data_IF_865956342182
#
_entry.id   IF_865956342182
#
_cell.length_a   1.000
_cell.length_b   1.000
_cell.length_c   1.000
_cell.angle_alpha   90.00
_cell.angle_beta   90.00
_cell.angle_gamma   90.00
#
_symmetry.space_group_name_H-M   'P 1'
#
loop_
_entity.id
_entity.type
_entity.pdbx_description
1 polymer ?
#
# COMPACT_ATOMS: atom_id res chain seq x y z
N UNK A 1 23.26 13.52 14.95
CA UNK A 1 22.63 13.97 14.25
C UNK A 1 21.52 14.24 15.68
N UNK A 2 20.26 15.21 15.64
CA UNK A 2 19.12 14.53 16.11
C UNK A 2 18.59 13.64 15.72
N UNK A 3 17.85 12.68 16.55
CA UNK A 3 16.82 11.86 16.41
C UNK A 3 15.29 12.36 16.47
N UNK A 4 15.15 11.54 14.84
CA UNK A 4 13.29 12.22 15.21
C UNK A 4 12.20 11.66 16.47
N UNK A 5 11.61 12.06 17.04
CA UNK A 5 11.00 11.68 17.84
C UNK A 5 9.96 11.39 17.40
N UNK A 6 9.06 10.05 17.56
CA UNK A 6 7.95 9.66 16.90
C UNK A 6 7.05 8.49 17.83
N UNK A 7 5.81 8.83 17.54
CA UNK A 7 4.91 7.87 17.99
C UNK A 7 4.30 6.63 17.21
N UNK A 8 3.56 5.68 17.46
CA UNK A 8 2.62 5.46 16.91
C UNK A 8 1.32 5.00 17.46
N UNK A 9 0.34 5.31 16.74
CA UNK A 9 -1.20 5.71 17.29
C UNK A 9 -1.92 4.08 16.39
N UNK A 10 -2.21 3.54 17.52
CA UNK A 10 -2.54 1.82 16.96
C UNK A 10 -1.62 0.71 17.14
N UNK A 11 -2.03 0.10 18.10
CA UNK A 11 -1.21 -1.12 18.63
C UNK A 11 -1.46 -1.97 18.40
N UNK A 12 -1.99 -2.24 17.26
CA UNK A 12 -2.76 -4.09 16.43
C UNK A 12 -1.40 -4.39 15.77
N UNK A 13 -1.05 -5.29 15.20
CA UNK A 13 -0.28 -6.29 14.15
C UNK A 13 0.44 -5.21 13.41
N UNK A 14 0.27 -4.78 12.99
CA UNK A 14 1.04 -3.66 12.28
C UNK A 14 1.67 -2.76 12.71
N UNK A 15 1.02 -2.07 14.16
CA UNK A 15 1.20 -0.60 14.82
C UNK A 15 2.49 -1.20 15.76
N UNK A 16 2.37 -3.21 15.98
CA UNK A 16 3.97 -3.46 16.58
C UNK A 16 5.18 -3.62 15.93
N UNK A 17 4.66 -3.76 14.46
CA UNK A 17 5.80 -3.89 13.09
C UNK A 17 6.71 -2.23 13.22
N UNK A 18 5.35 -1.56 13.11
CA UNK A 18 5.91 0.44 12.87
C UNK A 18 6.84 0.47 14.56
N UNK A 19 6.72 0.38 15.40
CA UNK A 19 7.28 -0.07 16.49
C UNK A 19 8.43 -0.27 16.82
N UNK A 20 8.40 -1.74 16.34
CA UNK A 20 9.70 -2.42 15.78
C UNK A 20 10.79 -1.97 15.17
N UNK A 21 10.72 -1.78 14.00
CA UNK A 21 11.00 -0.60 12.93
C UNK A 21 11.65 0.39 13.69
N UNK A 22 10.95 1.50 14.08
CA UNK A 22 11.53 2.78 14.65
C UNK A 22 12.42 2.09 15.58
N UNK A 23 12.19 1.35 17.21
CA UNK A 23 12.95 1.32 17.31
C UNK A 23 14.42 0.42 17.06
N UNK A 24 14.49 0.44 15.64
CA UNK A 24 15.78 -0.33 15.14
C UNK A 24 16.57 0.43 14.24
N UNK A 25 15.58 2.09 13.98
CA UNK A 25 16.40 3.29 12.76
C UNK A 25 17.18 3.78 13.57
N UNK A 26 17.77 3.53 13.46
CA UNK A 26 19.39 4.74 13.86
C UNK A 26 18.67 6.66 14.14
N UNK A 27 17.55 6.62 13.15
CA UNK A 27 17.35 8.25 13.09
C UNK A 27 15.86 8.27 13.45
N UNK A 28 15.46 7.38 14.68
CA UNK A 28 14.28 7.42 15.08
C UNK A 28 14.65 6.98 16.50
N UNK A 29 13.76 8.19 17.96
CA UNK A 29 13.27 8.13 18.85
C UNK A 29 11.85 7.87 18.81
N UNK A 30 11.55 6.31 19.43
CA UNK A 30 9.96 6.18 20.26
C UNK A 30 9.82 6.42 20.89
N UNK A 31 8.78 7.37 21.22
CA UNK A 31 8.59 8.54 22.38
C UNK A 31 7.65 7.47 23.14
N UNK A 32 6.71 7.20 22.36
CA UNK A 32 5.38 6.27 22.83
C UNK A 32 4.16 5.76 22.00
N UNK A 33 3.73 4.78 22.56
CA UNK A 33 2.50 4.09 21.77
C UNK A 33 1.02 4.52 22.33
N UNK A 34 0.36 4.74 21.34
CA UNK A 34 -1.35 5.50 21.68
C UNK A 34 -2.13 3.96 20.93
N UNK A 35 -3.11 3.73 22.06
CA UNK A 35 -4.09 2.79 21.30
C UNK A 35 -5.14 3.05 22.57
N UNK A 36 -6.55 2.90 22.14
CA UNK A 36 -7.95 2.77 22.89
C UNK A 36 -7.88 2.03 24.08
N UNK A 37 -6.89 1.00 23.47
CA UNK A 37 -6.73 -0.18 24.16
C UNK A 37 -5.46 -0.56 24.97
N UNK A 38 -5.57 -0.02 26.19
CA UNK A 38 -4.48 0.47 27.17
C UNK A 38 -3.45 -0.99 27.69
N UNK A 39 -4.33 -1.95 27.64
CA UNK A 39 -3.25 -3.04 27.33
C UNK A 39 -3.00 -3.75 26.74
N UNK A 40 -3.10 -3.51 25.05
CA UNK A 40 -2.08 -3.43 23.88
C UNK A 40 -1.09 -2.59 24.05
N UNK A 41 -1.52 -0.96 24.19
CA UNK A 41 -0.53 -0.57 24.38
C UNK A 41 0.45 -1.26 25.11
N UNK A 42 0.30 -1.04 26.78
CA UNK A 42 0.97 -1.71 27.64
C UNK A 42 2.30 -2.74 26.99
N UNK A 43 2.00 -3.30 26.58
CA UNK A 43 2.43 -5.04 25.73
C UNK A 43 3.06 -4.21 24.89
N UNK A 44 2.90 -3.73 23.60
CA UNK A 44 3.88 -3.15 23.06
C UNK A 44 4.88 -2.10 23.84
N UNK A 45 4.43 -1.48 24.17
CA UNK A 45 5.20 0.03 24.97
C UNK A 45 6.45 -1.18 25.82
N UNK A 46 6.01 -2.32 26.69
CA UNK A 46 6.86 -2.75 27.10
C UNK A 46 7.59 -3.66 26.45
N UNK A 47 7.58 -4.23 25.32
CA UNK A 47 7.84 -4.82 24.29
C UNK A 47 9.51 -4.46 23.81
N UNK A 48 9.13 -2.88 23.16
CA UNK A 48 9.84 -2.16 22.85
C UNK A 48 10.69 -0.84 23.91
N UNK A 49 10.35 -1.14 25.16
CA UNK A 49 10.90 0.05 26.17
C UNK A 49 10.91 1.42 26.17
N UNK A 50 9.45 1.43 25.77
CA UNK A 50 8.74 3.11 25.29
C UNK A 50 7.59 3.23 26.54
N UNK A 51 7.16 4.70 26.52
CA UNK A 51 5.31 5.32 27.40
C UNK A 51 4.62 4.70 26.57
N UNK A 52 3.83 4.20 27.34
CA UNK A 52 2.24 4.35 26.75
C UNK A 52 1.92 6.33 27.15
N UNK A 53 1.11 6.42 25.66
CA UNK A 53 0.80 7.97 25.54
C UNK A 53 -0.42 8.05 25.84
N UNK A 54 -1.73 8.50 26.83
CA UNK A 54 -2.74 8.40 26.86
C UNK A 54 -3.86 8.79 25.85
N UNK A 55 -3.52 9.74 25.12
CA UNK A 55 -4.12 9.85 23.90
C UNK A 55 -3.40 10.77 22.97
N UNK A 56 -4.29 11.14 21.69
CA UNK A 56 -3.43 11.91 20.66
C UNK A 56 -3.13 13.47 21.02
N UNK A 57 -3.74 14.35 21.48
CA UNK A 57 -3.44 15.07 22.30
C UNK A 57 -2.08 15.40 23.36
N UNK A 58 -1.91 14.30 24.02
CA UNK A 58 -0.42 14.34 24.75
C UNK A 58 0.58 14.20 24.00
N UNK A 59 0.53 13.87 22.42
CA UNK A 59 1.78 14.08 21.63
C UNK A 59 2.46 15.38 21.41
N UNK A 60 1.08 16.45 21.67
CA UNK A 60 1.62 17.72 21.54
C UNK A 60 3.33 18.25 22.14
N UNK A 61 4.13 18.71 21.24
CA UNK A 61 5.15 19.12 21.36
C UNK A 61 6.36 17.39 22.02
N UNK A 62 5.74 16.55 21.80
CA UNK A 62 6.54 15.83 22.51
C UNK A 62 7.48 14.74 21.09
N UNK A 63 6.53 14.94 19.82
CA UNK A 63 6.79 13.65 18.96
C UNK A 63 6.66 15.28 17.67
N UNK A 64 7.43 14.90 16.75
CA UNK A 64 7.94 15.52 15.29
C UNK A 64 7.37 14.87 14.07
N UNK A 65 7.12 13.31 14.45
CA UNK A 65 6.42 12.63 13.84
C UNK A 65 5.39 11.33 14.16
N UNK A 66 4.83 11.14 13.67
CA UNK A 66 3.75 9.58 14.46
C UNK A 66 3.06 8.96 13.14
N UNK A 67 3.46 7.60 13.17
CA UNK A 67 2.56 6.16 12.16
C UNK A 67 1.06 6.56 12.95
N UNK A 68 -0.17 6.61 11.93
CA UNK A 68 -1.24 6.52 12.35
C UNK A 68 -1.68 4.73 11.82
N UNK A 69 -1.77 3.78 12.48
CA UNK A 69 -2.07 2.28 12.18
C UNK A 69 -3.00 2.23 13.13
N UNK A 70 -4.26 2.47 12.80
CA UNK A 70 -5.67 2.31 13.54
C UNK A 70 -6.42 1.93 13.02
N UNK A 71 -7.82 1.24 12.68
CA UNK A 71 -8.46 0.45 11.94
C UNK A 71 -8.42 2.15 10.57
N UNK A 72 -9.47 1.84 9.72
CA UNK A 72 -9.12 2.87 8.53
C UNK A 72 -10.55 3.91 8.50
N UNK A 73 -11.45 3.62 9.11
CA UNK A 73 -12.72 4.63 9.13
C UNK A 73 -11.68 5.08 10.44
N UNK A 74 -10.91 5.37 10.68
CA UNK A 74 -9.92 6.10 12.52
C UNK A 74 -9.11 7.20 11.20
N UNK A 75 -9.02 6.86 10.35
CA UNK A 75 -7.10 7.18 9.81
C UNK A 75 -7.47 8.56 9.28
N UNK A 76 -8.55 9.37 9.24
CA UNK A 76 -8.86 10.69 8.58
C UNK A 76 -8.97 11.86 10.06
N UNK A 77 -9.83 11.15 10.99
CA UNK A 77 -9.79 11.52 12.31
C UNK A 77 -8.65 12.13 13.17
N UNK A 78 -7.46 10.51 12.81
CA UNK A 78 -6.61 11.04 13.73
C UNK A 78 -5.47 11.52 12.85
N UNK A 79 -5.14 11.51 11.97
CA UNK A 79 -4.27 12.02 11.09
C UNK A 79 -4.15 13.59 10.87
N UNK A 80 -5.95 13.70 11.08
CA UNK A 80 -6.14 15.34 10.73
C UNK A 80 -5.74 16.03 12.05
N UNK A 81 -5.78 15.40 13.17
CA UNK A 81 -5.72 15.72 14.48
C UNK A 81 -4.44 15.72 14.76
N UNK A 82 -3.28 14.94 14.37
CA UNK A 82 -1.98 14.98 14.35
C UNK A 82 -1.65 16.23 13.63
N UNK A 83 -2.15 16.57 12.39
CA UNK A 83 -1.24 17.39 11.71
C UNK A 83 -1.55 19.06 12.11
N UNK A 84 -3.02 19.09 12.93
CA UNK A 84 -3.29 20.31 13.89
C UNK A 84 -2.22 20.23 14.95
N UNK A 85 -1.63 19.45 15.37
CA UNK A 85 -0.84 19.32 16.69
C UNK A 85 0.43 19.46 16.37
N UNK A 86 0.68 19.75 14.82
CA UNK A 86 2.23 20.35 14.02
C UNK A 86 3.29 19.09 14.35
N UNK A 87 2.31 18.25 13.61
CA UNK A 87 2.97 16.50 13.78
C UNK A 87 2.83 16.22 12.34
N UNK A 88 3.88 15.49 11.94
CA UNK A 88 3.81 15.11 10.72
C UNK A 88 3.66 13.65 10.66
N UNK A 89 2.77 13.12 9.66
CA UNK A 89 2.50 12.06 9.64
C UNK A 89 2.62 10.49 8.63
N UNK A 90 2.87 9.43 8.88
CA UNK A 90 2.22 8.52 7.96
C UNK A 90 1.03 7.47 8.18
N UNK A 91 0.37 7.38 6.87
CA UNK A 91 -0.75 7.31 7.76
C UNK A 91 -0.55 5.84 6.76
N UNK A 92 -1.51 4.76 7.23
CA UNK A 92 -1.95 3.49 6.46
C UNK A 92 -2.52 3.14 5.28
N UNK A 93 -2.23 2.24 4.50
CA UNK A 93 -3.09 1.94 3.49
C UNK A 93 -4.49 1.38 3.88
N UNK A 94 -5.70 1.05 3.49
CA UNK A 94 -5.80 2.42 2.72
C UNK A 94 -6.00 3.89 3.39
N UNK A 95 -5.85 4.77 2.41
CA UNK A 95 -5.42 6.08 3.20
C UNK A 95 -6.49 6.56 4.32
N UNK A 96 -7.72 6.30 3.39
CA UNK A 96 -8.98 6.66 4.43
C UNK A 96 -9.84 6.07 3.72
N UNK A 97 -11.27 5.55 4.95
CA UNK A 97 -12.19 4.68 4.14
C UNK A 97 -13.05 5.55 3.06
N UNK A 98 -12.78 6.91 3.01
CA UNK A 98 -13.33 7.84 1.53
C UNK A 98 -12.34 8.75 0.90
N UNK A 99 -12.98 9.16 -0.43
CA UNK A 99 -12.37 10.27 -1.03
C UNK A 99 -12.18 11.29 -0.47
N UNK A 100 -13.80 12.14 -0.28
CA UNK A 100 -13.71 13.03 0.98
C UNK A 100 -12.73 13.24 2.09
N UNK A 101 -12.62 12.13 2.58
CA UNK A 101 -11.76 11.98 4.07
C UNK A 101 -10.17 11.91 3.43
N UNK A 102 -9.91 11.11 2.36
CA UNK A 102 -8.49 11.52 1.80
C UNK A 102 -8.12 12.82 1.58
N UNK A 103 -9.08 13.68 0.51
CA UNK A 103 -8.94 15.30 0.47
C UNK A 103 -9.08 15.91 1.78
N UNK A 104 -9.81 15.87 3.50
CA UNK A 104 -9.53 16.03 4.29
C UNK A 104 -8.01 16.02 4.81
N UNK A 105 -7.37 14.57 4.56
CA UNK A 105 -5.86 14.71 5.33
C UNK A 105 -5.10 15.65 4.41
N UNK A 106 -5.50 15.26 2.72
CA UNK A 106 -4.45 16.33 1.84
C UNK A 106 -4.32 17.79 2.67
N UNK A 107 -5.73 17.81 2.45
CA UNK A 107 -6.18 19.41 2.94
C UNK A 107 -5.24 20.05 4.28
N UNK A 108 -5.40 19.01 5.28
CA UNK A 108 -4.97 19.29 6.81
C UNK A 108 -3.19 19.31 6.45
N UNK A 109 -2.69 18.34 6.17
CA UNK A 109 -1.65 18.72 5.56
C UNK A 109 -0.62 19.99 5.09
N UNK A 110 -1.17 20.47 3.85
CA UNK A 110 -1.41 21.49 3.08
C UNK A 110 -1.01 22.74 4.30
N UNK A 111 -2.73 22.82 4.84
CA UNK A 111 -3.09 23.94 5.81
C UNK A 111 -1.86 24.17 6.54
N UNK A 112 -1.35 22.60 7.39
CA UNK A 112 -0.17 22.83 8.59
C UNK A 112 0.93 23.06 8.05
N UNK A 113 1.45 22.77 6.78
CA UNK A 113 2.73 22.56 6.13
C UNK A 113 3.34 21.38 6.45
N UNK A 114 2.60 20.17 6.73
CA UNK A 114 3.22 18.54 7.44
C UNK A 114 3.42 18.06 6.65
N UNK A 115 4.34 16.92 6.77
CA UNK A 115 4.55 16.13 5.83
C UNK A 115 3.11 15.06 6.15
N UNK A 116 2.86 14.37 5.00
CA UNK A 116 1.63 13.38 4.66
C UNK A 116 2.14 12.25 3.71
N UNK A 117 2.61 11.05 4.35
CA UNK A 117 3.18 10.03 3.72
C UNK A 117 2.21 8.80 3.60
N UNK A 118 1.42 7.86 2.84
CA UNK A 118 0.75 7.16 2.83
C UNK A 118 1.80 5.62 2.84
N UNK A 119 1.16 4.65 3.61
CA UNK A 119 2.16 3.23 3.86
C UNK A 119 1.62 2.29 2.78
N UNK A 120 1.80 3.24 1.50
CA UNK A 120 2.16 1.80 0.09
C UNK A 120 3.71 1.24 0.42
N UNK A 121 3.97 0.31 1.51
CA UNK A 121 5.03 -0.25 1.42
C UNK A 121 6.05 -0.67 -0.01
N UNK A 122 4.65 -1.40 -0.65
CA UNK A 122 5.41 -2.02 -1.44
C UNK A 122 6.04 -1.40 -2.74
N UNK A 123 5.79 0.08 -2.76
CA UNK A 123 6.84 0.91 -3.77
C UNK A 123 8.07 0.95 -2.97
N UNK A 124 8.38 0.85 -1.77
CA UNK A 124 9.92 0.65 -1.50
C UNK A 124 10.08 -0.94 -1.09
N UNK A 125 9.13 -1.92 -1.83
CA UNK A 125 10.01 -3.15 -2.26
C UNK A 125 11.21 -3.27 -2.84
N UNK A 126 12.44 -3.95 -2.70
CA UNK A 126 13.37 -3.50 -3.66
C UNK A 126 13.56 -4.14 -5.40
N UNK A 127 12.78 -4.92 -5.41
CA UNK A 127 12.05 -5.83 -6.74
C UNK A 127 11.73 -4.32 -7.51
N UNK A 128 10.52 -3.40 -6.49
CA UNK A 128 9.80 -2.20 -7.58
C UNK A 128 11.07 -0.87 -7.56
N UNK A 129 11.60 -1.22 -6.86
CA UNK A 129 12.74 -0.01 -6.62
C UNK A 129 14.12 -0.21 -7.95
N UNK A 130 13.84 -1.53 -8.14
CA UNK A 130 15.13 -1.94 -9.25
C UNK A 130 14.55 -1.67 -10.50
N UNK A 131 13.08 -1.63 -10.98
CA UNK A 131 12.63 -1.38 -12.14
C UNK A 131 12.14 -0.28 -12.67
N UNK A 132 12.38 0.65 -11.49
CA UNK A 132 12.08 1.95 -12.05
C UNK A 132 12.95 2.48 -12.64
N UNK A 133 14.25 2.64 -12.79
CA UNK A 133 15.44 3.47 -14.02
C UNK A 133 15.33 2.51 -15.09
N UNK A 134 14.55 1.16 -15.14
CA UNK A 134 14.23 0.61 -16.49
C UNK A 134 13.31 1.28 -17.35
N UNK A 135 12.25 1.36 -16.62
CA UNK A 135 11.43 2.07 -17.36
C UNK A 135 10.47 2.80 -18.32
N UNK A 136 10.47 2.59 -19.92
CA UNK A 136 9.96 2.80 -21.09
C UNK A 136 9.73 2.27 -21.80
N UNK A 137 8.04 3.49 -21.86
CA UNK A 137 6.82 3.03 -21.68
C UNK A 137 5.77 1.68 -21.96
N UNK A 138 5.87 1.39 -21.02
CA UNK A 138 5.19 -0.13 -21.30
C UNK A 138 4.11 -0.20 -21.32
N UNK A 139 3.43 -1.00 -21.96
CA UNK A 139 2.45 -1.07 -23.29
C UNK A 139 1.85 -2.08 -22.49
N UNK A 140 1.69 -3.20 -21.58
CA UNK A 140 1.05 -4.24 -21.24
C UNK A 140 1.27 -4.50 -19.67
N UNK A 141 0.56 -4.77 -19.06
CA UNK A 141 0.87 -5.58 -17.43
C UNK A 141 0.37 -6.81 -17.14
N UNK A 142 0.85 -7.64 -16.56
CA UNK A 142 0.25 -9.08 -15.80
C UNK A 142 0.45 -8.77 -14.33
N UNK A 143 -0.08 -8.73 -13.50
CA UNK A 143 -0.31 -8.39 -11.91
C UNK A 143 -1.08 -9.78 -11.30
N UNK A 144 -0.31 -10.52 -10.61
CA UNK A 144 -0.80 -11.60 -9.31
C UNK A 144 -0.05 -11.44 -8.10
N UNK A 145 -1.41 -10.89 -7.06
CA UNK A 145 -1.43 -11.10 -5.68
C UNK A 145 -2.00 -12.24 -5.25
N UNK A 146 -1.57 -13.41 -5.05
CA UNK A 146 -2.54 -14.66 -4.64
C UNK A 146 -1.97 -14.97 -3.33
N UNK A 147 -2.66 -15.02 -2.11
CA UNK A 147 -2.15 -15.45 -0.98
C UNK A 147 -3.76 -16.63 -0.67
N UNK A 148 -2.68 -17.33 0.24
CA UNK A 148 -3.51 -18.52 0.77
C UNK A 148 -4.74 -18.07 1.52
N UNK A 149 -5.61 -18.79 2.28
CA UNK A 149 -6.63 -17.93 3.47
C UNK A 149 -5.73 -18.18 4.59
N UNK A 150 -5.93 -17.08 4.98
CA UNK A 150 -5.82 -16.72 7.04
C UNK A 150 -6.97 -16.04 7.38
N UNK A 151 -7.30 -16.18 8.19
CA UNK A 151 -8.27 -15.26 9.29
C UNK A 151 -8.32 -14.24 9.87
N UNK A 152 -7.81 -13.48 8.84
CA UNK A 152 -7.14 -11.69 9.13
C UNK A 152 -7.87 -10.92 7.69
N UNK A 153 -8.28 -9.74 8.29
CA UNK A 153 -8.51 -8.87 7.49
C UNK A 153 -10.19 -9.36 6.55
N UNK A 154 -11.17 -9.89 7.54
CA UNK A 154 -12.33 -10.95 6.61
C UNK A 154 -13.32 -10.03 6.37
N UNK A 155 -13.26 -8.94 7.14
CA UNK A 155 -13.87 -7.86 6.65
C UNK A 155 -13.98 -6.81 5.68
N UNK A 156 -12.31 -7.02 5.09
CA UNK A 156 -12.72 -6.16 4.11
C UNK A 156 -12.23 -6.60 2.74
N UNK A 157 -12.63 -6.46 1.51
CA UNK A 157 -12.62 -6.60 0.26
C UNK A 157 -11.12 -6.55 -0.22
N UNK A 158 -10.87 -7.71 -1.22
CA UNK A 158 -9.29 -7.88 -1.72
C UNK A 158 -8.97 -6.96 -2.30
N UNK A 159 -9.65 -5.74 -2.67
CA UNK A 159 -9.47 -4.96 -3.60
C UNK A 159 -8.59 -3.77 -2.58
N UNK A 160 -9.39 -3.54 -0.98
CA UNK A 160 -8.57 -2.24 -0.75
C UNK A 160 -7.38 -3.03 0.24
N UNK A 161 -7.69 -4.76 0.78
CA UNK A 161 -6.71 -5.23 1.23
C UNK A 161 -5.11 -5.48 0.60
N UNK A 162 -5.82 -5.99 -0.35
CA UNK A 162 -4.85 -6.91 -1.51
C UNK A 162 -3.89 -6.06 -2.60
N UNK A 163 -5.08 -5.82 -3.17
CA UNK A 163 -5.17 -5.40 -5.02
C UNK A 163 -4.74 -3.88 -4.68
N UNK A 164 -4.60 -3.18 -3.47
CA UNK A 164 -4.39 -1.63 -4.20
C UNK A 164 -2.76 -0.97 -4.54
N UNK A 165 -2.27 -2.42 -3.49
CA UNK A 165 -0.68 -2.21 -4.01
C UNK A 165 -0.17 -2.33 -4.91
N UNK A 166 -0.83 -3.17 -5.36
CA UNK A 166 -0.66 -3.38 -6.82
C UNK A 166 -1.29 -1.93 -8.09
N UNK A 167 -2.14 -1.70 -7.38
CA UNK A 167 -2.80 -0.62 -8.22
C UNK A 167 -2.22 1.03 -7.83
N UNK A 168 -1.61 1.17 -6.67
CA UNK A 168 -0.25 1.89 -6.39
C UNK A 168 0.48 2.17 -7.40
N UNK A 169 1.02 0.93 -7.29
CA UNK A 169 2.55 0.67 -8.34
C UNK A 169 2.51 0.98 -9.85
N UNK A 170 1.09 0.37 -10.09
CA UNK A 170 0.82 0.66 -11.38
C UNK A 170 0.75 2.07 -12.24
N UNK A 171 0.14 2.85 -10.99
CA UNK A 171 -0.23 4.45 -11.08
C UNK A 171 1.13 4.88 -11.15
N UNK A 172 2.30 4.85 -11.04
CA UNK A 172 3.72 4.94 -10.73
C UNK A 172 4.26 4.87 -11.59
N UNK A 173 4.09 3.56 -11.91
CA UNK A 173 4.83 3.33 -12.87
C UNK A 173 4.75 3.45 -14.65
N UNK A 174 3.41 3.69 -14.78
CA UNK A 174 2.47 3.95 -16.22
C UNK A 174 2.15 5.70 -15.96
N UNK A 175 1.97 6.22 -14.97
CA UNK A 175 2.25 7.85 -14.84
C UNK A 175 1.19 8.29 -15.85
N UNK A 176 -0.05 8.03 -16.18
CA UNK A 176 -0.67 8.44 -17.18
C UNK A 176 -2.33 8.03 -16.58
N UNK A 177 -3.48 8.91 -16.53
CA UNK A 177 -4.95 8.50 -16.17
C UNK A 177 -5.55 7.15 -16.38
N UNK A 178 -5.65 6.68 -15.92
CA UNK A 178 -6.78 5.18 -16.21
C UNK A 178 -8.40 6.09 -16.96
N UNK A 179 -8.54 5.14 -18.00
CA UNK A 179 -9.87 6.01 -18.68
C UNK A 179 -10.99 4.81 -18.84
N UNK A 180 -10.52 3.19 -18.67
CA UNK A 180 -11.59 2.79 -18.77
C UNK A 180 -11.15 1.43 -17.75
N UNK A 181 -12.10 0.75 -16.75
CA UNK A 181 -12.07 0.05 -15.73
C UNK A 181 -13.10 -1.20 -16.12
N UNK A 182 -12.45 -2.19 -16.15
CA UNK A 182 -13.23 -3.64 -16.33
C UNK A 182 -13.31 -4.52 -15.17
N UNK A 183 -14.03 -4.74 -14.28
CA UNK A 183 -13.76 -5.80 -12.81
C UNK A 183 -14.61 -6.87 -12.88
N UNK A 184 -14.32 -7.71 -12.51
CA UNK A 184 -14.88 -9.27 -11.49
C UNK A 184 -14.19 -9.62 -10.68
N UNK A 185 -15.39 -9.32 -9.51
CA UNK A 185 -14.83 -10.15 -7.99
C UNK A 185 -15.79 -11.37 -7.15
N UNK A 186 -15.57 -12.26 -6.50
CA UNK A 186 -16.11 -13.17 -5.85
C UNK A 186 -16.57 -13.69 -4.96
N UNK A 187 -16.74 -13.40 -3.59
CA UNK A 187 -16.70 -13.88 -2.56
C UNK A 187 -16.84 -15.46 -2.30
N UNK A 188 -15.90 -16.27 -2.38
CA UNK A 188 -15.47 -17.36 -1.98
C UNK A 188 -15.94 -18.05 -0.53
N UNK A 189 -14.89 -17.44 0.70
CA UNK A 189 -15.27 -17.71 1.71
C UNK A 189 -15.83 -16.92 2.93
N UNK A 190 -15.93 -15.33 2.26
CA UNK A 190 -16.36 -14.29 2.82
C UNK A 190 -17.68 -13.49 2.74
N UNK A 191 -18.41 -13.09 3.19
CA UNK A 191 -19.59 -12.21 2.22
C UNK A 191 -18.74 -10.93 2.01
N UNK A 192 -17.61 -10.67 1.75
CA UNK A 192 -16.51 -10.01 0.83
C UNK A 192 -16.03 -9.88 -0.16
N UNK A 193 -15.75 -9.54 -1.16
CA UNK A 193 -14.65 -9.78 -2.43
C UNK A 193 -13.35 -10.81 -1.77
N UNK A 194 -13.49 -11.84 -2.35
CA UNK A 194 -12.22 -12.72 -1.92
C UNK A 194 -11.21 -13.17 -2.91
N UNK A 195 -11.83 -12.65 -4.07
CA UNK A 195 -10.83 -13.12 -5.37
C UNK A 195 -11.38 -11.55 -6.03
N UNK A 196 -10.49 -10.90 -6.67
CA UNK A 196 -10.92 -10.03 -7.78
C UNK A 196 -10.23 -10.09 -8.98
N UNK A 197 -10.86 -9.92 -9.92
CA UNK A 197 -9.66 -9.33 -11.10
C UNK A 197 -10.41 -8.00 -12.35
N UNK A 198 -9.08 -7.21 -12.37
CA UNK A 198 -9.94 -6.00 -13.08
C UNK A 198 -8.76 -5.58 -14.25
N UNK A 199 -9.31 -5.43 -15.50
CA UNK A 199 -8.88 -4.85 -16.25
C UNK A 199 -8.71 -3.21 -16.66
N UNK A 200 -7.56 -2.70 -16.64
CA UNK A 200 -7.36 -1.34 -16.55
C UNK A 200 -6.67 -0.64 -18.49
N UNK A 201 -7.37 0.28 -18.66
CA UNK A 201 -7.23 0.78 -19.87
C UNK A 201 -6.34 2.12 -19.74
N UNK A 202 -5.58 2.95 -20.16
CA UNK A 202 -4.47 3.90 -19.11
C UNK A 202 -4.98 4.64 -20.98
N UNK A 203 -4.47 5.68 -20.40
CA UNK A 203 -4.82 7.19 -21.66
C UNK A 203 -3.46 7.12 -22.21
N UNK A 204 -2.16 6.61 -22.02
CA UNK A 204 -1.22 6.46 -22.80
C UNK A 204 -0.93 5.31 -23.83
N UNK A 205 -2.55 3.95 -23.87
CA UNK A 205 -2.52 2.86 -24.62
C UNK A 205 -1.62 1.78 -23.87
N UNK A 206 -1.17 2.10 -22.40
CA UNK A 206 -0.55 0.83 -21.54
C UNK A 206 -2.60 0.19 -21.47
N UNK A 207 -2.09 -1.18 -21.08
CA UNK A 207 -3.44 -1.98 -20.38
C UNK A 207 -2.29 -3.08 -19.40
N UNK A 208 -3.00 -3.02 -18.22
CA UNK A 208 -3.00 -3.89 -17.03
C UNK A 208 -4.35 -4.85 -16.94
N UNK A 209 -3.66 -6.40 -16.66
CA UNK A 209 -4.70 -7.21 -16.00
C UNK A 209 -4.31 -7.42 -14.45
N UNK A 210 -4.87 -7.16 -13.63
CA UNK A 210 -4.76 -6.94 -12.19
C UNK A 210 -5.13 -8.42 -11.85
N UNK A 211 -4.67 -9.74 -10.99
CA UNK A 211 -5.77 -10.24 -10.08
C UNK A 211 -5.31 -10.30 -8.86
N UNK A 212 -6.54 -10.33 -7.89
CA UNK A 212 -6.12 -10.35 -6.46
C UNK A 212 -6.98 -11.17 -5.47
N UNK A 213 -6.13 -12.19 -4.78
CA UNK A 213 -7.01 -13.67 -4.22
C UNK A 213 -6.24 -13.50 -2.70
N UNK A 214 -6.91 -13.58 -1.96
CA UNK A 214 -6.74 -14.30 -0.49
C UNK A 214 -7.21 -15.87 -0.45
N UNK A 215 -7.94 -16.54 -1.49
CA UNK A 215 -8.86 -18.02 -1.05
C UNK A 215 -7.63 -18.96 -2.24
N UNK A 216 -6.50 -18.52 -2.35
CA UNK A 216 -5.57 -19.29 -3.57
C UNK A 216 -5.15 -20.52 -2.82
N UNK A 217 -4.76 -21.21 -3.53
CA UNK A 217 -3.70 -23.03 -2.90
C UNK A 217 -2.20 -22.07 -2.71
N UNK A 218 -1.68 -21.15 -3.60
CA UNK A 218 -0.70 -20.77 -3.83
C UNK A 218 -0.13 -19.22 -3.33
N UNK A 219 0.92 -19.07 -2.80
CA UNK A 219 1.45 -17.54 -2.52
C UNK A 219 1.98 -17.04 -3.84
N UNK A 220 1.60 -16.29 -4.40
CA UNK A 220 2.29 -15.76 -5.88
C UNK A 220 1.84 -14.21 -5.63
N UNK A 221 3.43 -13.40 -5.85
CA UNK A 221 3.52 -12.01 -5.75
C UNK A 221 4.02 -11.20 -6.77
N UNK A 222 3.91 -11.48 -8.12
CA UNK A 222 4.41 -10.89 -9.28
C UNK A 222 3.87 -9.95 -10.05
N UNK A 223 4.48 -9.11 -10.91
CA UNK A 223 4.28 -8.41 -11.83
C UNK A 223 5.19 -8.85 -12.85
N UNK A 224 4.95 -8.57 -14.17
CA UNK A 224 5.41 -8.78 -15.51
C UNK A 224 4.82 -7.83 -15.99
N UNK A 225 5.84 -6.81 -16.74
CA UNK A 225 5.34 -5.99 -18.18
C UNK A 225 6.04 -5.71 -18.93
N UNK A 226 5.49 -5.32 -20.06
CA UNK A 226 6.65 -5.64 -21.75
C UNK A 226 6.73 -4.29 -21.98
N UNK A 227 7.21 -3.38 -22.56
CA UNK A 227 7.63 -2.48 -23.33
C UNK A 227 8.51 -2.77 -24.27
N UNK A 228 8.61 -2.14 -25.41
CA UNK A 228 9.43 -2.40 -27.04
C UNK A 228 10.85 -2.90 -26.60
N UNK A 229 10.73 -4.34 -27.29
CA UNK A 229 11.79 -5.48 -26.90
C UNK A 229 12.25 -5.39 -25.77
N UNK A 230 11.69 -5.45 -24.48
CA UNK A 230 11.96 -5.84 -23.34
C UNK A 230 10.61 -6.51 -22.32
N UNK A 231 11.00 -7.49 -21.86
CA UNK A 231 10.34 -7.86 -21.19
C UNK A 231 10.90 -8.09 -19.56
N UNK A 232 10.16 -7.61 -18.37
CA UNK A 232 10.42 -7.01 -17.19
C UNK A 232 9.74 -7.97 -15.94
N UNK A 233 10.18 -8.28 -15.23
CA UNK A 233 9.59 -9.29 -13.89
C UNK A 233 9.98 -9.40 -13.04
N UNK A 234 8.62 -8.56 -11.99
CA UNK A 234 9.23 -8.30 -10.24
C UNK A 234 8.52 -9.66 -10.17
N UNK A 235 9.38 -10.05 -8.85
CA UNK A 235 9.01 -11.30 -7.73
C UNK A 235 8.82 -10.18 -6.28
N UNK A 236 7.73 -9.39 -5.82
CA UNK A 236 8.02 -9.01 -4.73
C UNK A 236 8.46 -9.75 -3.62
N UNK A 237 8.19 -10.95 -3.71
CA UNK A 237 7.93 -12.03 -2.23
C UNK A 237 9.90 -12.29 -2.16
N UNK A 238 10.43 -12.43 -3.42
CA UNK A 238 11.98 -12.35 -3.34
C UNK A 238 12.48 -11.46 -3.88
N UNK A 239 12.33 -10.19 -3.60
CA UNK A 239 12.69 -9.12 -3.52
C UNK A 239 13.80 -8.56 -4.52
N UNK A 240 13.24 -9.43 -6.03
CA UNK A 240 14.09 -9.41 -7.25
C UNK A 240 13.26 -9.09 -8.64
N UNK A 241 14.03 -8.51 -9.79
CA UNK A 241 13.48 -8.07 -10.68
C UNK A 241 14.37 -8.81 -12.02
N UNK A 242 13.73 -9.54 -12.92
CA UNK A 242 14.51 -9.65 -14.38
C UNK A 242 14.20 -8.78 -15.73
N UNK A 243 14.96 -8.67 -16.12
CA UNK A 243 14.48 -7.72 -17.52
C UNK A 243 15.30 -8.93 -18.58
N UNK A 244 14.64 -8.65 -19.74
CA UNK A 244 14.80 -9.60 -20.78
C UNK A 244 14.91 -8.88 -22.19
N UNK A 245 16.08 -8.49 -22.58
CA UNK A 245 15.85 -7.75 -23.50
C UNK A 245 16.43 -8.29 -25.26
N UNK A 246 15.64 -7.85 -25.99
CA UNK A 246 16.38 -8.45 -28.00
C UNK A 246 17.02 -7.47 -27.79
N UNK A 247 18.44 -7.73 -28.15
CA UNK A 247 19.32 -6.82 -28.33
C UNK A 247 19.82 -7.33 -30.62
N UNK A 248 19.40 -8.61 -30.74
CA UNK A 248 19.72 -8.33 -31.70
C UNK A 248 17.92 -9.34 -32.22
N UNK A 249 17.06 -7.65 -33.31
CA UNK A 249 15.86 -8.95 -33.35
C UNK A 249 16.01 -9.76 -35.00
N UNK A 250 15.44 -10.48 -35.27
CA UNK A 250 15.55 -10.66 -36.48
C UNK A 250 15.24 -12.45 -36.57
N UNK A 251 15.33 -13.32 -37.34
CA UNK A 251 14.95 -15.01 -37.62
C UNK A 251 15.69 -16.06 -36.53
N UNK A 252 16.67 -15.15 -36.08
CA UNK A 252 17.52 -16.07 -34.69
C UNK A 252 17.71 -14.64 -33.65
N UNK A 253 16.89 -14.52 -33.01
CA UNK A 253 16.85 -13.10 -32.10
C UNK A 253 18.04 -13.77 -31.33
N UNK A 254 18.79 -12.64 -30.51
CA UNK A 254 19.62 -12.84 -29.44
C UNK A 254 19.10 -12.04 -28.36
N UNK A 255 19.01 -12.69 -27.01
CA UNK A 255 18.37 -12.01 -25.89
C UNK A 255 19.45 -12.01 -25.01
N UNK A 256 19.60 -10.98 -24.02
CA UNK A 256 20.46 -10.40 -22.91
C UNK A 256 19.43 -10.80 -21.76
N UNK A 257 19.48 -11.26 -20.54
CA UNK A 257 19.03 -11.47 -19.48
C UNK A 257 19.73 -11.19 -18.65
N UNK A 258 19.47 -9.88 -17.69
CA UNK A 258 19.63 -9.12 -16.60
C UNK A 258 18.53 -9.51 -15.33
N UNK A 259 19.03 -9.69 -14.19
CA UNK A 259 18.61 -9.43 -13.05
C UNK A 259 19.15 -8.50 -12.77
N UNK A 260 18.34 -7.93 -12.24
CA UNK A 260 18.59 -5.99 -12.21
C UNK A 260 19.01 -5.67 -10.61
N UNK A 261 19.68 -4.78 -10.37
CA UNK A 261 20.36 -4.98 -8.76
C UNK A 261 19.53 -4.27 -7.71
N UNK A 262 19.59 -5.19 -6.35
CA UNK A 262 18.12 -5.37 -5.82
C UNK A 262 19.18 -5.38 -4.42
N UNK A 263 19.06 -3.78 -3.44
CA UNK A 263 19.38 -4.51 -1.97
C UNK A 263 18.36 -5.22 -1.35
N UNK A 264 18.56 -6.16 -1.10
CA UNK A 264 17.41 -6.49 -0.51
C UNK A 264 17.41 -5.86 0.84
N UNK A 265 16.16 -5.55 1.68
CA UNK A 265 15.36 -4.74 2.98
C UNK A 265 14.34 -5.38 2.63
N UNK A 266 13.61 -5.24 4.43
CA UNK A 266 12.25 -4.91 4.88
C UNK A 266 11.47 -3.58 4.22
N UNK A 267 10.59 -4.04 3.04
CA UNK A 267 10.52 -2.52 2.49
C UNK A 267 9.38 -1.54 3.83
N UNK A 268 8.90 -1.92 4.88
CA UNK A 268 8.52 -1.77 5.72
C UNK A 268 9.75 -0.54 6.44
N UNK A 269 11.03 -0.95 6.55
CA UNK A 269 12.24 -0.24 7.17
C UNK A 269 12.86 0.49 6.02
N UNK A 270 12.29 0.20 4.97
CA UNK A 270 12.58 1.36 4.30
C UNK A 270 11.84 2.09 3.91
N UNK A 271 10.41 2.26 4.07
CA UNK A 271 9.47 2.93 4.22
C UNK A 271 9.52 4.02 5.45
N UNK A 272 9.48 3.59 6.15
CA UNK A 272 9.90 4.47 7.75
C UNK A 272 11.15 5.18 7.50
N UNK A 273 12.21 4.53 6.99
CA UNK A 273 13.26 5.60 6.82
C UNK A 273 13.21 6.77 5.58
N UNK A 274 12.42 6.64 4.95
CA UNK A 274 12.42 7.56 3.75
C UNK A 274 10.91 8.32 4.30
N UNK A 275 10.29 8.32 5.39
CA UNK A 275 9.38 9.07 5.66
C UNK A 275 10.39 10.17 7.14
N UNK A 276 10.69 9.22 7.64
CA UNK A 276 11.97 10.13 8.37
C UNK A 276 12.99 11.44 7.90
N UNK A 277 13.18 10.96 6.61
CA UNK A 277 14.39 12.00 5.91
C UNK A 277 13.14 12.65 4.69
N UNK A 278 12.03 12.68 4.84
CA UNK A 278 11.36 13.69 4.32
C UNK A 278 10.50 14.38 5.57
N UNK A 279 10.42 14.08 6.95
CA UNK A 279 10.39 14.52 8.17
C UNK A 279 11.65 16.18 8.29
N UNK A 280 13.11 15.67 7.92
CA UNK A 280 13.94 15.99 8.21
C UNK A 280 14.15 16.85 7.27
N UNK A 281 14.40 16.74 5.68
CA UNK A 281 14.50 17.19 4.83
C UNK A 281 13.58 17.92 4.39
N UNK A 282 12.42 18.45 5.09
CA UNK A 282 10.93 18.55 4.03
C UNK A 282 10.83 18.94 2.78
N UNK A 283 11.40 17.65 2.61
CA UNK A 283 11.02 17.18 0.80
C UNK A 283 9.81 16.21 0.78
N UNK A 284 8.84 16.40 -0.23
CA UNK A 284 7.60 15.08 -0.63
C UNK A 284 8.06 13.80 -0.77
N UNK A 285 7.38 13.57 0.35
CA UNK A 285 7.59 11.61 0.35
C UNK A 285 7.33 10.77 -0.84
N UNK A 286 8.07 10.08 -1.30
CA UNK A 286 7.77 9.40 -2.31
C UNK A 286 6.33 8.82 -2.61
N UNK A 287 5.02 8.70 -1.42
CA UNK A 287 4.02 8.20 -1.43
C UNK A 287 3.26 9.05 -0.66
N UNK A 288 3.24 10.47 -1.72
CA UNK A 288 2.24 11.78 -0.84
C UNK A 288 0.93 10.99 -0.58
N UNK A 289 -0.19 12.33 0.29
CA UNK A 289 -1.53 11.78 -0.30
C UNK A 289 -1.98 11.94 -1.35
N UNK A 290 -1.43 13.12 -2.09
CA UNK A 290 -1.99 12.82 -3.10
C UNK A 290 -2.09 11.00 -4.25
N UNK A 291 -0.80 10.93 -4.03
CA UNK A 291 -0.59 9.35 -4.69
C UNK A 291 -1.49 8.20 -3.90
N UNK A 292 -1.46 8.20 -2.52
CA UNK A 292 -2.60 7.48 -1.94
C UNK A 292 -3.99 7.53 -2.06
N UNK A 293 -4.47 8.76 -2.54
CA UNK A 293 -5.60 9.21 -3.06
C UNK A 293 -6.05 9.11 -4.32
N UNK A 294 -5.18 8.72 -5.29
CA UNK A 294 -5.09 8.18 -6.67
C UNK A 294 -5.52 6.88 -6.67
N UNK A 295 -4.61 6.32 -6.05
CA UNK A 295 -4.64 4.48 -5.56
C UNK A 295 -5.94 4.22 -4.75
N UNK A 296 -6.86 4.87 -4.09
CA UNK A 296 -8.31 4.70 -3.31
C UNK A 296 -8.76 4.90 -4.20
N UNK A 297 -9.21 5.91 -5.00
CA UNK A 297 -10.05 6.40 -6.38
C UNK A 297 -9.92 4.84 -7.44
N UNK A 298 -8.83 4.78 -7.90
CA UNK A 298 -9.04 3.34 -8.59
C UNK A 298 -9.51 2.21 -8.21
N UNK A 299 -9.45 2.14 -6.61
CA UNK A 299 -9.70 0.88 -5.54
C UNK A 299 -11.27 0.92 -6.04
N UNK A 300 -11.62 2.32 -5.92
CA UNK A 300 -13.48 2.22 -5.65
C UNK A 300 -13.67 2.13 -7.38
N UNK A 301 -12.92 2.40 -8.36
CA UNK A 301 -13.78 2.34 -9.48
C UNK A 301 -13.71 0.38 -9.97
N UNK A 302 -12.84 -0.03 -9.42
CA UNK A 302 -12.65 -1.50 -9.27
C UNK A 302 -13.80 -1.75 -8.80
N UNK A 303 -14.17 -1.91 -7.52
CA UNK A 303 -15.50 -1.92 -6.71
C UNK A 303 -16.31 -1.82 -7.36
N UNK A 304 -16.74 -0.40 -8.29
CA UNK A 304 -17.65 0.20 -8.83
C UNK A 304 -17.96 -1.28 -9.79
N UNK A 305 -16.92 -1.94 -11.08
CA UNK A 305 -16.84 -2.39 -11.79
C UNK A 305 -17.38 -3.79 -11.25
N UNK A 306 -16.84 -3.86 -10.28
CA UNK A 306 -17.32 -5.53 -9.52
C UNK A 306 -18.91 -5.58 -9.30
N UNK A 307 -19.27 -4.51 -8.68
CA UNK A 307 -20.59 -4.68 -8.21
C UNK A 307 -21.25 -4.16 -9.57
N UNK A 308 -21.38 -3.33 -10.80
CA UNK A 308 -22.16 -3.48 -11.63
C UNK A 308 -21.64 -4.80 -12.66
N UNK A 309 -20.52 -5.46 -12.50
CA UNK A 309 -21.05 -7.07 -12.99
C UNK A 309 -21.74 -7.54 -12.03
N UNK A 310 -21.58 -8.14 -10.95
CA UNK A 310 -22.67 -8.96 -10.12
C UNK A 310 -24.24 -8.67 -10.40
N UNK A 311 -24.77 -7.63 -10.67
CA UNK A 311 -26.19 -6.77 -10.97
C UNK A 311 -26.14 -7.54 -12.49
N UNK A 312 -25.21 -7.39 -13.15
CA UNK A 312 -25.91 -7.97 -14.63
C UNK A 312 -25.72 -9.23 -14.78
N UNK A 313 -25.08 -9.86 -13.97
CA UNK A 313 -24.94 -11.52 -13.78
C UNK A 313 -26.01 -12.21 -12.77
N UNK A 314 -26.82 -11.13 -12.06
CA UNK A 314 -27.77 -11.62 -11.22
C UNK A 314 -27.39 -12.53 -9.79
N UNK A 315 -26.03 -12.53 -9.89
CA UNK A 315 -24.85 -12.53 -8.72
C UNK A 315 -25.82 -12.05 -7.38
N UNK A 316 -27.02 -12.38 -6.78
CA UNK A 316 -27.88 -11.71 -5.73
C UNK A 316 -26.78 -11.84 -4.60
N UNK A 317 -27.38 -10.60 -3.94
CA UNK A 317 -26.67 -10.82 -2.56
C UNK A 317 -26.29 -12.11 -2.37
N UNK A 318 -24.86 -12.42 -1.78
CA UNK A 318 -24.60 -13.92 -2.10
C UNK A 318 -25.11 -14.41 -1.02
N UNK A 319 -26.31 -15.57 -1.47
CA UNK A 319 -27.30 -16.09 -0.09
C UNK A 319 -26.13 -16.88 0.40
N UNK A 320 -26.53 -16.37 1.80
CA UNK A 320 -25.62 -17.26 2.58
C UNK A 320 -26.09 -19.05 2.13
N UNK A 321 -24.74 -19.80 2.58
CA UNK A 321 -25.12 -21.23 2.14
C UNK A 321 -25.76 -21.80 3.52
N UNK A 322 -27.56 -21.34 3.33
CA UNK A 322 -28.13 -22.36 4.08
C UNK A 322 -28.80 -23.45 3.22
N UNK A 323 -28.62 -24.14 3.87
CA UNK A 323 -29.29 -25.08 3.89
C UNK A 323 -29.75 -26.25 2.49
N UNK A 324 -29.23 -26.93 2.23
CA UNK A 324 -29.31 -28.58 1.84
C UNK A 324 -29.17 -29.14 2.89
N UNK A 325 -30.12 -30.01 3.86
CA UNK A 325 -30.08 -30.56 4.53
C UNK A 325 -30.63 -31.62 3.82
#
# INVERSE_FOLDING_TARGET
MNKTRVAVVGAGDFGRNHARVYRELPGAELVGIVDANAERAAKIAQEFSTEVIADVEALAGRVDAASVVVPTVEHARVGCRLMELCIDVIVEKPMAASQAEADELISAAARGGRILQVGHLERFNPGTVAVMPVINHPLYFEVHRLGVFTPRSLDIDVVYDVMIHDLDILLAIVNAPVVDVKAIGVPVLTEKVDIAHARLDFASGAVANVTASRVSTERVRKMRFFQKHEYISVDFTRQDALRVRVVEPGPQPKFDFTTLPAEKEEPLRAELRAFLDSVRTRRAPLVDGPAGRRALELADQVMAGILEHGRRVQLGAFASPQANK
#
